data_IF_797781387837
#
_entry.id   IF_797781387837
#
_cell.length_a   1.000
_cell.length_b   1.000
_cell.length_c   1.000
_cell.angle_alpha   90.00
_cell.angle_beta   90.00
_cell.angle_gamma   90.00
#
_symmetry.space_group_name_H-M   'P 1'
#
loop_
_entity.id
_entity.type
_entity.pdbx_description
1 polymer ?
#
# COMPACT_ATOMS: atom_id res chain seq x y z
N UNK A 1 -30.84 -1.24 3.33
CA UNK A 1 -30.34 -1.03 2.98
C UNK A 1 -29.79 -0.31 2.74
N UNK A 2 -30.13 -0.47 2.27
CA UNK A 2 -29.75 -0.08 1.84
C UNK A 2 -29.34 0.42 1.02
N UNK A 3 -29.43 0.48 1.31
CA UNK A 3 -29.19 0.49 0.97
C UNK A 3 -28.48 0.94 0.39
N UNK A 4 -28.62 0.86 0.29
CA UNK A 4 -28.45 1.04 0.11
C UNK A 4 -27.68 1.19 -0.99
N UNK A 5 -27.69 1.22 -1.07
CA UNK A 5 -27.37 0.89 -1.46
C UNK A 5 -26.68 1.27 -1.88
N UNK A 6 -26.62 1.18 -2.29
CA UNK A 6 -26.07 0.92 -2.17
C UNK A 6 -25.18 1.46 -2.37
N UNK A 7 -25.64 1.33 -2.35
CA UNK A 7 -24.57 1.09 -2.32
C UNK A 7 -23.87 0.89 -2.31
N UNK A 8 -23.60 -0.02 -2.49
CA UNK A 8 -22.94 -0.40 -2.39
C UNK A 8 -22.17 -0.34 -1.30
N UNK A 9 -22.36 -0.79 -1.65
CA UNK A 9 -21.59 -1.21 -1.05
C UNK A 9 -20.35 -2.20 -1.59
N UNK A 10 -18.97 -1.40 -1.74
CA UNK A 10 -18.22 -2.42 -2.49
C UNK A 10 -17.43 -2.95 -1.17
N UNK A 11 -16.74 -4.23 -1.28
CA UNK A 11 -15.93 -4.82 -0.07
C UNK A 11 -14.63 -4.14 -0.02
N UNK A 12 -14.58 -3.84 1.47
CA UNK A 12 -13.47 -3.10 1.69
C UNK A 12 -12.02 -3.83 1.20
N UNK A 13 -11.00 -2.76 0.41
CA UNK A 13 -9.81 -3.19 0.07
C UNK A 13 -8.75 -4.22 1.37
N UNK A 14 -7.96 -5.26 0.99
CA UNK A 14 -7.29 -6.38 1.42
C UNK A 14 -6.13 -5.42 1.69
N UNK A 15 -5.57 -5.79 2.49
CA UNK A 15 -4.02 -5.59 2.71
C UNK A 15 -3.34 -6.28 3.87
N UNK A 16 -2.24 -6.98 3.40
CA UNK A 16 -1.51 -7.97 3.37
C UNK A 16 -0.31 -6.90 4.74
N UNK A 17 -0.06 -7.38 5.39
CA UNK A 17 0.68 -7.05 6.37
C UNK A 17 1.83 -7.42 7.01
N UNK A 18 2.98 -7.71 6.39
CA UNK A 18 4.06 -8.31 6.81
C UNK A 18 5.17 -7.59 7.85
N UNK A 19 5.08 -8.66 8.89
CA UNK A 19 6.17 -7.96 9.83
C UNK A 19 6.42 -9.21 10.92
N UNK A 20 7.53 -9.11 11.74
CA UNK A 20 8.19 -10.48 12.49
C UNK A 20 7.67 -10.31 13.67
N UNK A 21 7.80 -8.73 13.90
CA UNK A 21 7.32 -7.83 15.18
C UNK A 21 5.86 -8.04 15.65
N UNK A 22 5.55 -8.38 16.52
CA UNK A 22 3.82 -8.32 16.91
C UNK A 22 3.38 -7.05 17.57
N UNK A 23 4.05 -6.00 18.11
CA UNK A 23 3.35 -5.23 18.97
C UNK A 23 3.72 -4.04 17.56
N UNK A 24 4.30 -4.36 16.39
CA UNK A 24 4.12 -3.40 15.71
C UNK A 24 3.25 -3.79 14.19
N UNK A 25 3.23 -5.31 14.02
CA UNK A 25 1.60 -5.73 13.38
C UNK A 25 0.45 -5.22 13.87
N UNK A 26 0.30 -5.42 15.41
CA UNK A 26 -0.81 -4.95 15.89
C UNK A 26 -1.21 -3.56 16.18
N UNK A 27 -0.70 -2.27 16.30
CA UNK A 27 0.22 -1.07 16.53
C UNK A 27 -0.92 -0.67 14.87
N UNK A 28 -0.05 -1.38 14.22
CA UNK A 28 -0.50 -0.70 12.35
C UNK A 28 -1.68 -1.72 11.94
N UNK A 29 -2.11 -2.41 12.08
CA UNK A 29 -3.44 -3.17 12.10
C UNK A 29 -4.72 -2.41 12.62
N UNK A 30 -4.53 -2.01 13.79
CA UNK A 30 -5.69 -1.19 14.36
C UNK A 30 -5.93 0.55 13.92
N UNK A 31 -4.76 1.01 13.41
CA UNK A 31 -5.42 2.02 12.58
C UNK A 31 -5.78 1.79 11.34
N UNK A 32 -5.12 0.62 10.72
CA UNK A 32 -5.70 0.82 9.08
C UNK A 32 -7.25 0.17 9.18
N UNK A 33 -7.25 -0.53 10.14
CA UNK A 33 -8.65 -0.81 10.41
C UNK A 33 -9.44 -0.13 10.70
N UNK A 34 -9.43 0.50 11.41
CA UNK A 34 -10.41 2.04 11.82
C UNK A 34 -10.34 2.91 10.47
N UNK A 35 -9.64 2.41 9.22
CA UNK A 35 -9.74 3.15 8.38
C UNK A 35 -10.89 2.60 7.25
N UNK A 36 -11.41 1.50 7.93
CA UNK A 36 -12.19 0.60 6.57
C UNK A 36 -11.86 -0.25 5.81
N UNK A 37 -10.14 -0.78 6.15
CA UNK A 37 -9.61 -1.93 5.34
C UNK A 37 -9.60 -3.10 6.27
N UNK A 38 -9.52 -4.58 5.63
CA UNK A 38 -9.27 -5.31 5.88
C UNK A 38 -7.92 -5.84 5.92
N UNK A 39 -7.21 -6.19 7.01
CA UNK A 39 -5.80 -6.01 7.41
C UNK A 39 -5.52 -8.22 7.51
N UNK A 40 -4.61 -8.50 6.62
CA UNK A 40 -4.50 -9.96 7.14
C UNK A 40 -3.47 -10.02 7.10
N UNK A 41 -2.74 -10.28 8.48
CA UNK A 41 -1.22 -10.58 8.91
C UNK A 41 -0.17 -11.51 8.36
N UNK A 42 1.06 -11.14 8.52
CA UNK A 42 2.02 -12.79 7.68
C UNK A 42 3.16 -12.34 8.94
N UNK A 43 4.13 -13.18 9.65
CA UNK A 43 4.60 -13.09 10.51
C UNK A 43 6.27 -13.13 9.71
N UNK A 44 6.06 -13.62 8.62
CA UNK A 44 7.16 -13.77 7.58
C UNK A 44 7.37 -13.45 6.29
N UNK A 45 8.03 -13.82 5.49
CA UNK A 45 7.94 -13.37 4.04
C UNK A 45 7.48 -14.71 3.48
N UNK A 46 7.51 -15.90 3.80
CA UNK A 46 6.86 -17.20 3.68
C UNK A 46 5.59 -17.51 3.76
N UNK A 47 4.93 -17.00 4.94
CA UNK A 47 3.94 -16.79 5.00
C UNK A 47 3.05 -15.84 4.03
N UNK A 48 4.04 -14.56 3.82
CA UNK A 48 3.10 -13.75 3.28
C UNK A 48 3.06 -14.23 1.37
N UNK A 49 3.94 -15.01 1.21
CA UNK A 49 4.23 -15.35 -0.07
C UNK A 49 3.16 -16.49 -0.30
N UNK A 50 2.59 -17.33 0.87
CA UNK A 50 1.72 -18.28 0.69
C UNK A 50 0.24 -17.65 0.74
N UNK A 51 0.33 -16.87 1.25
CA UNK A 51 -1.61 -15.97 1.61
C UNK A 51 -1.74 -15.46 0.22
N UNK A 52 -0.31 -14.57 -0.39
CA UNK A 52 -0.73 -13.93 -2.04
C UNK A 52 -1.44 -15.16 -2.75
N UNK A 53 -0.86 -16.65 -2.63
CA UNK A 53 -1.62 -17.74 -3.64
C UNK A 53 -2.58 -17.76 -3.40
N UNK A 54 -3.11 -18.12 -1.97
CA UNK A 54 -4.38 -17.89 -1.60
C UNK A 54 -5.41 -16.94 -2.00
N UNK A 55 -5.17 -16.22 -1.93
CA UNK A 55 -6.23 -14.82 -1.79
C UNK A 55 -5.72 -13.65 -2.71
N UNK A 56 -6.40 -12.61 -3.07
CA UNK A 56 -6.15 -11.39 -3.73
C UNK A 56 -5.85 -10.37 -2.28
N UNK A 57 -4.95 -9.22 -2.74
CA UNK A 57 -4.45 -8.70 -1.74
C UNK A 57 -4.46 -7.22 -2.73
N UNK A 58 -4.69 -6.47 -2.45
CA UNK A 58 -4.69 -4.67 -3.07
C UNK A 58 -3.27 -4.36 -2.10
N UNK A 59 -3.05 -4.28 -1.56
CA UNK A 59 -1.81 -3.47 -1.42
C UNK A 59 -0.75 -4.53 -0.13
N UNK A 60 0.04 -4.49 -0.25
CA UNK A 60 1.11 -5.29 0.61
C UNK A 60 2.11 -4.09 1.59
N UNK A 61 2.18 -4.15 2.29
CA UNK A 61 3.09 -3.19 3.70
C UNK A 61 4.14 -4.43 4.01
N UNK A 62 5.23 -4.14 4.16
CA UNK A 62 6.04 -5.24 4.32
C UNK A 62 7.30 -4.28 5.45
N UNK A 63 7.67 -5.02 6.23
CA UNK A 63 8.99 -4.22 7.11
C UNK A 63 9.73 -4.89 6.21
N UNK A 64 11.09 -4.18 6.29
CA UNK A 64 12.13 -4.59 5.84
C UNK A 64 13.12 -5.67 6.52
N UNK A 65 13.58 -4.84 7.88
CA UNK A 65 14.40 -5.98 8.56
C UNK A 65 13.64 -7.09 9.27
N UNK A 66 13.61 -8.17 8.56
CA UNK A 66 13.07 -9.78 8.81
C UNK A 66 14.15 -10.80 8.48
N UNK A 67 13.55 -11.83 9.25
CA UNK A 67 14.65 -13.08 9.11
C UNK A 67 13.76 -14.26 8.73
N UNK A 68 13.93 -15.16 7.67
CA UNK A 68 15.45 -15.39 7.38
C UNK A 68 15.27 -14.76 5.62
N UNK A 69 13.83 -14.02 5.36
CA UNK A 69 13.71 -13.19 4.20
C UNK A 69 13.74 -12.15 4.72
N UNK A 70 14.06 -11.18 4.15
CA UNK A 70 14.19 -9.74 4.56
C UNK A 70 13.18 -8.73 3.08
N UNK A 71 12.21 -7.78 3.96
CA UNK A 71 11.14 -7.12 3.22
C UNK A 71 11.82 -6.77 1.49
N UNK A 72 12.85 -6.49 1.09
CA UNK A 72 13.65 -6.46 -0.46
C UNK A 72 13.35 -7.61 -1.18
N UNK A 73 14.03 -8.88 0.01
CA UNK A 73 13.76 -10.27 -1.01
C UNK A 73 12.22 -10.83 -1.09
N UNK A 74 11.16 -9.93 -0.05
CA UNK A 74 10.41 -10.17 -0.06
C UNK A 74 9.52 -9.78 -1.48
N UNK A 75 9.80 -8.30 -2.02
CA UNK A 75 9.37 -7.87 -2.74
C UNK A 75 9.87 -8.42 -4.27
N UNK A 76 11.28 -8.53 -4.49
CA UNK A 76 11.42 -9.55 -5.43
C UNK A 76 10.69 -10.39 -5.95
N UNK A 77 10.44 -11.52 -4.90
CA UNK A 77 10.00 -12.74 -4.87
C UNK A 77 8.26 -12.04 -5.33
N UNK A 78 7.63 -11.21 -4.89
CA UNK A 78 6.37 -10.80 -5.07
C UNK A 78 6.29 -10.42 -6.51
N UNK A 79 7.25 -9.31 -7.03
CA UNK A 79 7.23 -9.14 -8.57
C UNK A 79 7.37 -10.23 -9.54
N UNK A 80 8.27 -11.16 -9.29
CA UNK A 80 8.55 -12.35 -9.67
C UNK A 80 7.65 -13.55 -10.06
N UNK A 81 6.37 -13.19 -8.94
CA UNK A 81 5.10 -13.68 -9.33
C UNK A 81 4.25 -13.12 -9.52
N UNK A 82 4.46 -11.93 -10.42
CA UNK A 82 3.49 -11.10 -11.08
C UNK A 82 2.92 -10.67 -10.22
N UNK A 83 2.94 -10.56 -9.05
CA UNK A 83 2.11 -9.44 -7.84
C UNK A 83 2.62 -8.37 -8.86
N UNK A 84 1.32 -7.67 -9.14
CA UNK A 84 1.51 -6.09 -9.49
C UNK A 84 0.59 -4.96 -8.35
N UNK A 85 0.24 -5.10 -7.27
CA UNK A 85 -0.66 -4.33 -6.76
C UNK A 85 0.50 -3.86 -6.07
N UNK A 86 0.09 -2.10 -5.14
CA UNK A 86 1.26 -1.12 -4.49
C UNK A 86 1.62 -2.06 -3.83
N UNK A 87 3.07 -1.94 -3.10
CA UNK A 87 3.83 -2.70 -2.12
C UNK A 87 4.14 -1.13 -1.48
N UNK A 88 4.19 -1.00 0.07
CA UNK A 88 4.89 0.12 0.83
C UNK A 88 6.09 -0.66 1.63
N UNK A 89 7.12 0.01 1.56
CA UNK A 89 8.29 -0.86 2.48
C UNK A 89 8.10 0.17 3.61
N UNK A 90 8.19 -0.23 4.72
CA UNK A 90 9.05 0.28 6.26
C UNK A 90 10.16 -0.26 6.39
N UNK A 91 11.06 1.02 6.55
CA UNK A 91 12.32 0.58 6.98
C UNK A 91 13.13 1.81 8.28
N UNK A 92 13.53 1.47 8.96
CA UNK A 92 14.50 2.53 9.82
C UNK A 92 15.73 3.08 9.62
N UNK A 93 16.06 2.40 7.95
CA UNK A 93 17.25 2.97 7.71
C UNK A 93 17.63 3.56 5.87
N UNK A 94 16.19 3.79 6.18
CA UNK A 94 16.05 4.18 4.29
C UNK A 94 17.10 5.10 3.88
N UNK A 95 17.13 6.21 4.57
CA UNK A 95 18.54 7.21 4.28
C UNK A 95 20.36 6.32 4.44
N UNK A 96 20.37 5.67 5.40
CA UNK A 96 21.51 5.17 5.31
C UNK A 96 21.44 4.40 4.52
N UNK A 97 21.03 3.27 4.10
CA UNK A 97 21.05 2.14 3.10
C UNK A 97 20.68 2.64 1.60
N UNK A 98 20.31 3.80 1.91
CA UNK A 98 19.68 4.15 0.13
C UNK A 98 18.63 3.94 -0.10
N UNK A 99 18.16 3.26 0.27
CA UNK A 99 16.37 2.74 0.17
C UNK A 99 16.00 3.75 -0.68
N UNK A 100 14.97 3.14 -1.85
CA UNK A 100 13.81 4.16 -2.12
C UNK A 100 12.70 3.21 -3.13
N UNK A 101 11.71 3.90 -3.87
CA UNK A 101 11.17 3.15 -4.19
C UNK A 101 11.84 2.14 -5.26
N UNK A 102 12.43 3.57 -6.31
CA UNK A 102 13.26 2.83 -7.62
C UNK A 102 14.40 1.33 -7.27
N UNK A 103 15.00 1.39 -6.23
CA UNK A 103 15.97 0.71 -5.69
C UNK A 103 15.07 -1.18 -5.42
N UNK A 104 13.98 -0.87 -4.58
CA UNK A 104 13.80 -1.29 -3.91
C UNK A 104 12.37 -2.43 -4.37
N UNK A 105 11.68 -1.72 -5.66
CA UNK A 105 10.60 -2.30 -6.44
C UNK A 105 9.40 -2.23 -5.38
N UNK A 106 9.30 -1.08 -4.31
CA UNK A 106 8.27 -1.10 -3.66
C UNK A 106 7.82 0.28 -4.56
N UNK A 107 6.04 0.53 -4.09
CA UNK A 107 5.75 1.66 -4.66
C UNK A 107 6.04 3.08 -4.10
N UNK A 108 6.31 2.76 -2.66
CA UNK A 108 6.94 3.94 -1.81
C UNK A 108 7.10 2.97 -0.27
N UNK A 109 8.37 3.91 0.05
CA UNK A 109 9.35 3.38 1.26
C UNK A 109 9.14 4.55 2.12
N UNK A 110 8.18 3.85 3.12
CA UNK A 110 8.36 5.08 3.99
C UNK A 110 9.29 4.40 5.74
N UNK A 111 9.62 5.73 6.04
CA UNK A 111 11.29 5.24 7.15
C UNK A 111 10.27 5.66 8.77
N UNK A 112 10.20 4.66 9.74
CA UNK A 112 10.17 4.47 10.65
C UNK A 112 10.35 5.43 11.54
N UNK A 113 9.55 6.14 11.46
CA UNK A 113 10.14 7.16 12.57
C UNK A 113 9.12 8.35 13.64
N UNK A 114 8.67 9.36 14.37
CA UNK A 114 7.70 9.86 15.06
C UNK A 114 6.11 9.47 13.78
N UNK A 115 6.43 10.00 12.84
CA UNK A 115 5.21 10.41 11.69
C UNK A 115 5.30 9.03 11.05
N UNK A 116 5.45 7.53 11.39
CA UNK A 116 5.67 6.68 10.95
C UNK A 116 3.97 6.16 10.15
N UNK A 117 3.19 6.47 11.27
CA UNK A 117 2.19 5.98 11.19
C UNK A 117 0.83 6.92 10.40
N UNK A 118 1.03 8.42 10.32
CA UNK A 118 0.97 9.77 9.60
C UNK A 118 0.85 9.29 8.54
N UNK A 119 2.32 8.99 7.86
CA UNK A 119 2.88 8.76 6.27
C UNK A 119 2.27 7.41 5.90
N UNK A 120 1.97 6.44 7.25
CA UNK A 120 1.56 5.22 5.94
C UNK A 120 -0.02 5.08 6.22
N UNK A 121 -0.57 6.22 6.38
CA UNK A 121 -1.96 6.35 6.50
C UNK A 121 -2.03 7.18 5.25
N UNK A 122 -1.33 8.00 5.07
CA UNK A 122 -1.22 8.89 3.89
C UNK A 122 -1.20 8.09 2.66
N UNK A 123 -0.23 7.43 2.37
CA UNK A 123 0.18 6.67 1.43
C UNK A 123 -0.73 5.62 0.98
N UNK A 124 -1.38 4.69 2.39
CA UNK A 124 -2.82 3.88 2.05
C UNK A 124 -3.80 4.24 1.69
N UNK A 125 -3.87 5.36 1.79
CA UNK A 125 -5.26 6.12 1.17
C UNK A 125 -5.25 6.43 -0.03
N UNK A 126 -3.74 7.12 -0.73
CA UNK A 126 -3.40 7.66 -2.13
C UNK A 126 -3.26 6.14 -2.61
N UNK A 127 -2.93 5.03 -2.60
CA UNK A 127 -2.62 4.49 -3.37
C UNK A 127 -4.29 3.50 -3.62
N UNK A 128 -4.98 3.25 -2.44
CA UNK A 128 -6.22 2.56 -2.56
C UNK A 128 -6.82 3.23 -2.76
N UNK A 129 -7.10 4.57 -3.06
CA UNK A 129 -8.45 5.56 -3.29
C UNK A 129 -8.38 4.99 -4.67
N UNK A 130 -9.58 5.31 -5.04
CA UNK A 130 -9.92 5.12 -7.08
C UNK A 130 -9.80 6.12 -7.53
N UNK A 131 -8.55 5.39 -8.88
CA UNK A 131 -8.51 6.69 -9.56
C UNK A 131 -9.99 7.84 -9.19
N UNK A 132 -9.23 9.30 -9.10
CA UNK A 132 -10.38 10.13 -9.51
C UNK A 132 -10.50 10.27 -10.92
N UNK A 133 -11.91 10.95 -10.87
CA UNK A 133 -12.45 11.09 -12.42
C UNK A 133 -11.84 12.14 -13.16
N UNK A 134 -11.44 12.33 -14.02
CA UNK A 134 -10.91 13.13 -14.62
C UNK A 134 -11.64 14.52 -15.17
N UNK A 135 -11.83 13.69 -14.15
CA UNK A 135 -12.24 14.64 -14.53
C UNK A 135 -12.32 15.09 -14.68
N UNK A 136 -12.36 14.79 -14.51
CA UNK A 136 -12.28 15.17 -14.84
C UNK A 136 -11.98 15.75 -14.75
N UNK A 137 -12.46 15.54 -14.69
CA UNK A 137 -11.69 15.47 -14.60
C UNK A 137 -10.79 16.31 -15.10
N UNK A 138 -11.12 15.92 -15.78
CA UNK A 138 -10.49 16.49 -15.57
C UNK A 138 -9.76 16.91 -15.83
N UNK A 139 -10.96 16.61 -15.90
CA UNK A 139 -9.91 17.08 -16.23
C UNK A 139 -9.66 17.68 -16.81
N UNK A 140 -9.81 17.82 -16.47
CA UNK A 140 -9.49 18.26 -16.99
C UNK A 140 -9.40 18.78 -16.91
N UNK A 141 -9.16 19.01 -16.94
CA UNK A 141 -8.76 19.63 -17.47
C UNK A 141 -8.16 19.20 -17.60
N UNK A 142 -8.43 19.97 -17.56
CA UNK A 142 -7.94 19.95 -18.67
C UNK A 142 -7.58 20.20 -18.48
N UNK A 143 -8.04 20.52 -18.31
CA UNK A 143 -7.98 21.19 -18.95
C UNK A 143 -7.28 21.64 -19.34
N UNK A 144 -7.58 21.60 -19.85
CA UNK A 144 -6.86 22.31 -20.14
C UNK A 144 -6.72 23.20 -19.93
N UNK A 145 -7.14 23.00 -20.24
CA UNK A 145 -6.57 23.59 -20.66
C UNK A 145 -6.33 24.15 -21.20
N UNK A 146 -7.06 23.85 -20.93
CA UNK A 146 -6.37 24.36 -21.62
C UNK A 146 -6.23 24.98 -22.04
N UNK A 147 -6.59 24.66 -22.06
CA UNK A 147 -6.52 25.77 -22.48
C UNK A 147 -5.87 26.05 -22.02
N UNK A 148 -6.70 25.59 -23.16
CA UNK A 148 -6.35 26.32 -23.59
C UNK A 148 -5.86 27.16 -23.44
N UNK A 149 -6.43 26.47 -23.35
CA UNK A 149 -6.37 27.87 -24.18
C UNK A 149 -6.22 27.87 -23.96
N UNK A 150 -6.24 27.66 -24.15
CA UNK A 150 -6.89 27.91 -24.56
C UNK A 150 -6.25 28.07 -24.80
N UNK A 151 -6.92 27.70 -24.89
CA UNK A 151 -7.13 28.30 -24.81
C UNK A 151 -7.36 28.53 -25.36
N UNK A 152 -7.40 28.09 -24.94
CA UNK A 152 -7.08 27.77 -25.34
C UNK A 152 -6.97 28.52 -25.50
#
# INVERSE_FOLDING_TARGET
>A
MRSAPSFRAEAPAVILLVDDNRDGVLARRSVLEELGYKVVPACCGSDALKLVEQQKFDLVITDYKMTPVDGMQLITQLRERNFRQPIILLTGFADSLGLNAKSTGADVVVQKSANEIANLLRHTKRLLSPPKKPAGSQAGKSLRRTSTAGDS
#
